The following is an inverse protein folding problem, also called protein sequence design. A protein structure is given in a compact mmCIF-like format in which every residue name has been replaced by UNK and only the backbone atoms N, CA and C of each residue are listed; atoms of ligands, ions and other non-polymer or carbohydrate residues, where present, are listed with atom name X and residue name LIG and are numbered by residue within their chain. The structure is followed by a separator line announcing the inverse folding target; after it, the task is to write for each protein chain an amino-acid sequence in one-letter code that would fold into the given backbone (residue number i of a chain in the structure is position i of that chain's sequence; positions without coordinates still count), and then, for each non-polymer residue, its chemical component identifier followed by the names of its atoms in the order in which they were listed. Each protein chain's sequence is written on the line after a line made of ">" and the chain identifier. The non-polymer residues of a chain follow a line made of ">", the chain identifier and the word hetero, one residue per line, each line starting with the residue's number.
data_IF_865309904151
#
_entry.id   IF_865309904151
#
_cell.length_a   1.000
_cell.length_b   1.000
_cell.length_c   1.000
_cell.angle_alpha   90.00
_cell.angle_beta   90.00
_cell.angle_gamma   90.00
#
_symmetry.space_group_name_H-M   'P 1'
#
loop_
_entity.id
_entity.type
_entity.pdbx_description
1 polymer ?
#
# COMPACT_ATOMS: atom_id res chain seq x y z
N UNK A 1 -32.60 33.15 -0.04
CA UNK A 1 -30.99 32.77 0.02
C UNK A 1 -30.97 33.11 -1.66
N UNK A 2 -30.00 34.24 -1.67
CA UNK A 2 -29.83 34.81 -3.66
C UNK A 2 -29.02 33.74 -4.10
N UNK A 3 -28.55 33.81 -5.56
CA UNK A 3 -28.50 32.86 -5.86
C UNK A 3 -26.74 32.57 -5.77
N UNK A 4 -26.45 34.18 -5.34
CA UNK A 4 -24.77 34.08 -4.81
C UNK A 4 -24.28 33.14 -4.34
N UNK A 5 -25.41 33.46 -2.90
CA UNK A 5 -25.12 32.31 -1.24
C UNK A 5 -25.12 30.89 -2.16
N UNK A 6 -25.42 30.55 -3.42
CA UNK A 6 -25.88 28.59 -3.84
C UNK A 6 -24.45 28.42 -4.48
N UNK A 7 -23.75 29.65 -4.96
CA UNK A 7 -22.63 29.31 -5.50
C UNK A 7 -21.36 29.36 -4.74
N UNK A 8 -21.79 30.14 -3.27
CA UNK A 8 -20.41 30.04 -2.37
C UNK A 8 -20.32 28.33 -1.97
N UNK A 9 -21.74 27.69 -2.19
CA UNK A 9 -21.32 26.45 -1.50
C UNK A 9 -20.42 25.36 -2.75
N UNK A 10 -19.92 25.93 -3.78
CA UNK A 10 -18.61 25.35 -4.65
C UNK A 10 -17.59 25.05 -4.02
N UNK A 11 -17.12 23.59 -3.65
CA UNK A 11 -15.50 23.99 -4.06
C UNK A 11 -14.46 24.60 -4.93
N UNK A 12 -13.42 25.30 -4.22
CA UNK A 12 -12.40 26.24 -4.89
C UNK A 12 -11.35 24.88 -5.71
N UNK A 13 -11.60 23.88 -4.87
CA UNK A 13 -10.82 22.78 -5.07
C UNK A 13 -11.45 21.77 -6.21
N UNK A 14 -11.18 20.85 -6.83
CA UNK A 14 -12.13 20.31 -7.72
C UNK A 14 -11.39 19.06 -7.67
N UNK A 15 -10.60 17.99 -6.30
CA UNK A 15 -10.80 17.27 -6.00
C UNK A 15 -11.92 15.91 -5.09
N UNK A 16 -11.62 15.09 -5.68
CA UNK A 16 -12.63 14.16 -4.66
C UNK A 16 -13.23 14.51 -3.48
N UNK A 17 -12.05 14.36 -2.73
CA UNK A 17 -12.23 14.97 -1.23
C UNK A 17 -12.98 16.66 -0.66
N UNK A 18 -12.68 17.46 -1.55
CA UNK A 18 -12.76 18.72 -2.00
C UNK A 18 -14.81 18.71 -2.42
N UNK A 19 -14.75 17.89 -3.33
CA UNK A 19 -16.08 17.56 -3.73
C UNK A 19 -16.91 17.18 -2.73
N UNK A 20 -16.73 16.05 -2.07
CA UNK A 20 -17.66 15.31 -1.22
C UNK A 20 -17.71 16.59 0.23
N UNK A 21 -16.43 17.41 0.60
CA UNK A 21 -17.08 17.60 1.96
C UNK A 21 -17.65 19.16 1.16
N UNK A 22 -18.19 19.66 -0.07
CA UNK A 22 -18.68 20.54 -0.36
C UNK A 22 -20.01 19.98 -0.43
N UNK A 23 -20.53 18.88 -1.50
CA UNK A 23 -21.62 18.06 -1.08
C UNK A 23 -22.37 18.00 0.24
N UNK A 24 -21.47 17.71 1.03
CA UNK A 24 -22.17 17.63 2.32
C UNK A 24 -23.30 19.05 3.15
N UNK A 25 -22.08 20.32 2.77
CA UNK A 25 -22.16 21.34 3.58
C UNK A 25 -23.08 21.98 2.42
N UNK A 26 -23.78 21.53 1.20
CA UNK A 26 -24.72 21.78 0.44
C UNK A 26 -26.11 20.62 0.45
N UNK A 27 -25.79 20.05 1.31
CA UNK A 27 -26.70 18.71 1.62
C UNK A 27 -27.40 19.79 2.88
N UNK A 28 -26.65 19.92 4.15
CA UNK A 28 -27.05 20.80 4.87
C UNK A 28 -27.76 21.91 4.67
N UNK A 29 -27.13 22.71 4.06
CA UNK A 29 -28.21 24.11 3.55
C UNK A 29 -29.48 23.88 2.98
N UNK A 30 -29.59 22.77 1.94
CA UNK A 30 -31.08 21.67 1.62
C UNK A 30 -31.85 21.75 2.65
N UNK A 31 -31.15 20.97 3.62
CA UNK A 31 -32.16 20.79 4.43
C UNK A 31 -32.54 22.23 5.56
N UNK A 32 -31.75 23.03 6.15
CA UNK A 32 -32.07 24.00 6.40
C UNK A 32 -33.64 24.92 5.52
N UNK A 33 -33.11 24.58 4.22
CA UNK A 33 -34.10 25.53 3.32
C UNK A 33 -35.54 25.02 3.47
N UNK A 34 -35.37 23.68 3.09
CA UNK A 34 -36.88 22.65 3.47
C UNK A 34 -37.30 22.73 4.95
N UNK A 35 -36.44 22.86 6.05
CA UNK A 35 -37.20 22.89 7.42
C UNK A 35 -37.85 24.36 7.39
N UNK A 36 -37.02 25.39 6.81
CA UNK A 36 -37.65 26.90 6.94
C UNK A 36 -38.91 26.64 5.55
N UNK A 37 -39.22 26.26 4.81
CA UNK A 37 -40.63 25.90 4.19
C UNK A 37 -41.72 25.34 4.86
N UNK A 38 -40.91 24.26 5.88
CA UNK A 38 -42.07 23.40 6.74
C UNK A 38 -42.81 24.47 7.99
N UNK A 39 -41.42 25.70 8.54
CA UNK A 39 -41.98 26.35 9.39
C UNK A 39 -42.90 27.57 9.32
N UNK A 40 -42.79 27.84 8.02
CA UNK A 40 -43.41 28.71 7.02
C UNK A 40 -44.78 28.26 6.64
N UNK A 41 -44.75 26.91 6.31
CA UNK A 41 -46.20 26.27 6.26
C UNK A 41 -46.96 26.51 7.47
N UNK A 42 -46.49 25.75 8.44
CA UNK A 42 -46.73 25.66 9.93
C UNK A 42 -47.66 27.38 10.32
N UNK A 43 -46.65 28.21 10.18
CA UNK A 43 -47.21 29.17 10.25
C UNK A 43 -48.38 30.00 9.62
N UNK A 44 -48.65 30.10 8.37
CA UNK A 44 -49.30 29.99 7.31
C UNK A 44 -50.76 29.28 8.00
N UNK A 45 -50.55 28.20 8.32
CA UNK A 45 -51.66 27.58 9.17
C UNK A 45 -52.70 28.16 10.53
N UNK A 46 -52.04 29.08 11.25
CA UNK A 46 -51.95 29.70 12.45
C UNK A 46 -52.38 31.31 11.70
N UNK A 47 -51.99 31.61 10.58
CA UNK A 47 -52.50 33.18 9.95
C UNK A 47 -53.54 32.83 9.32
N UNK A 48 -54.03 31.83 8.78
CA UNK A 48 -55.23 32.09 7.68
C UNK A 48 -56.42 32.41 8.65
N UNK A 49 -56.07 32.86 10.41
CA UNK A 49 -57.41 32.98 11.06
C UNK A 49 -57.16 34.50 11.74
N UNK A 50 -55.54 34.62 11.20
CA UNK A 50 -55.49 36.57 12.23
C UNK A 50 -54.82 37.03 11.61
N UNK A 51 -54.21 36.74 10.45
CA UNK A 51 -53.82 37.48 9.64
C UNK A 51 -54.22 38.26 8.53
N UNK A 52 -53.88 39.49 7.66
CA UNK A 52 -54.29 39.64 6.41
C UNK A 52 -54.17 39.74 5.44
N UNK A 53 -54.42 39.58 3.97
CA UNK A 53 -54.24 38.87 3.07
C UNK A 53 -52.97 39.23 2.49
N UNK A 54 -52.77 40.26 2.78
CA UNK A 54 -51.08 40.92 2.66
C UNK A 54 -49.92 40.45 2.83
N UNK A 55 -50.26 39.86 4.43
CA UNK A 55 -49.08 39.10 5.64
C UNK A 55 -49.30 37.89 4.63
N UNK A 56 -50.63 36.99 4.63
CA UNK A 56 -50.27 35.92 4.04
C UNK A 56 -50.34 35.88 2.60
N UNK A 57 -49.54 36.39 1.31
CA UNK A 57 -49.26 36.51 0.75
C UNK A 57 -48.07 36.60 0.32
N UNK A 58 -47.22 37.50 1.83
CA UNK A 58 -45.94 37.51 2.07
C UNK A 58 -45.16 36.13 2.53
N UNK A 59 -45.55 35.21 3.06
CA UNK A 59 -45.57 33.99 4.04
C UNK A 59 -45.60 32.99 2.59
N UNK A 60 -46.13 33.53 1.96
CA UNK A 60 -46.15 32.19 0.75
C UNK A 60 -45.25 33.05 -0.17
N UNK A 61 -45.03 33.37 -0.48
CA UNK A 61 -44.15 34.68 -1.59
C UNK A 61 -42.83 33.93 -0.93
N UNK A 62 -42.36 34.08 0.82
CA UNK A 62 -41.00 33.31 1.29
C UNK A 62 -41.02 32.11 1.59
N UNK A 63 -41.98 31.82 1.29
CA UNK A 63 -41.90 29.87 1.47
C UNK A 63 -41.84 29.24 -0.36
N UNK A 64 -42.65 29.93 -1.28
CA UNK A 64 -41.97 29.85 -2.70
C UNK A 64 -40.70 30.09 -2.88
N UNK A 65 -40.05 31.34 -2.15
CA UNK A 65 -38.58 31.60 -2.40
C UNK A 65 -37.16 30.64 -1.35
N UNK A 66 -38.18 30.01 -0.52
CA UNK A 66 -37.02 29.03 0.44
C UNK A 66 -37.00 27.35 -0.43
N UNK A 67 -38.30 27.45 -1.30
CA UNK A 67 -38.27 25.72 -1.96
C UNK A 67 -37.71 26.31 -3.29
N UNK A 68 -37.63 27.48 -3.70
CA UNK A 68 -36.61 27.36 -5.01
C UNK A 68 -35.14 27.21 -4.62
N UNK A 69 -35.12 28.04 -3.28
CA UNK A 69 -33.94 27.88 -3.03
C UNK A 69 -33.38 26.43 -2.55
N UNK A 70 -34.08 25.59 -1.72
CA UNK A 70 -33.76 24.09 -2.02
C UNK A 70 -33.40 23.10 -3.35
N UNK A 71 -34.49 24.08 -4.10
CA UNK A 71 -34.15 23.57 -5.33
C UNK A 71 -32.97 23.42 -6.14
N UNK A 72 -32.73 24.64 -6.13
CA UNK A 72 -31.36 25.03 -6.63
C UNK A 72 -30.22 24.33 -6.18
N UNK A 73 -29.91 23.95 -4.50
CA UNK A 73 -29.11 23.55 -4.07
C UNK A 73 -29.31 21.93 -4.16
N UNK A 74 -30.10 21.38 -4.68
CA UNK A 74 -30.58 20.21 -5.20
C UNK A 74 -30.08 19.69 -5.99
N UNK A 75 -30.25 20.60 -7.49
CA UNK A 75 -29.59 20.65 -8.68
C UNK A 75 -27.85 20.74 -8.58
N UNK A 76 -27.41 21.99 -7.79
CA UNK A 76 -26.06 21.27 -7.19
C UNK A 76 -25.24 20.40 -7.20
N UNK A 77 -26.03 19.57 -6.07
CA UNK A 77 -25.93 18.76 -5.47
C UNK A 77 -25.30 17.73 -6.80
N UNK A 78 -26.55 17.65 -7.55
CA UNK A 78 -26.34 16.80 -8.62
C UNK A 78 -24.94 16.88 -9.84
N UNK A 79 -24.69 18.19 -9.95
CA UNK A 79 -24.24 18.50 -10.50
C UNK A 79 -22.21 18.21 -10.04
N UNK A 80 -22.44 18.48 -8.63
CA UNK A 80 -21.15 18.33 -7.86
C UNK A 80 -20.81 16.96 -7.33
N UNK A 81 -21.73 15.84 -7.74
CA UNK A 81 -21.77 14.41 -7.62
C UNK A 81 -21.30 13.61 -9.07
N UNK A 82 -21.52 14.05 -10.16
CA UNK A 82 -21.17 14.20 -11.37
C UNK A 82 -19.45 14.60 -12.03
N UNK A 83 -19.27 15.74 -11.04
CA UNK A 83 -17.68 15.86 -11.03
C UNK A 83 -16.66 15.07 -9.80
N UNK A 84 -17.33 14.76 -9.31
CA UNK A 84 -17.17 14.08 -7.59
C UNK A 84 -16.71 12.68 -8.49
N UNK A 85 -17.50 11.48 -9.05
CA UNK A 85 -17.17 10.52 -9.73
C UNK A 85 -15.88 10.66 -11.13
N UNK A 86 -15.90 11.33 -11.68
CA UNK A 86 -14.91 12.04 -12.80
C UNK A 86 -14.04 12.46 -12.16
N UNK A 87 -13.91 13.13 -10.98
CA UNK A 87 -12.28 13.28 -10.23
C UNK A 87 -12.01 11.93 -9.78
N UNK A 88 -12.99 11.32 -8.72
CA UNK A 88 -12.36 9.99 -8.17
C UNK A 88 -11.76 8.91 -9.48
N UNK A 89 -12.35 8.70 -10.60
CA UNK A 89 -11.55 8.29 -11.43
C UNK A 89 -10.56 8.73 -12.08
N UNK A 90 -10.01 9.87 -12.32
CA UNK A 90 -8.95 10.86 -12.62
C UNK A 90 -8.01 10.22 -11.63
N UNK A 91 -8.42 10.29 -10.46
CA UNK A 91 -7.29 9.99 -9.11
C UNK A 91 -6.52 8.67 -8.96
N UNK A 92 -8.01 7.80 -8.87
CA UNK A 92 -7.52 6.15 -9.03
C UNK A 92 -6.90 5.96 -10.02
N UNK A 93 -6.83 6.66 -11.57
CA UNK A 93 -6.04 6.66 -12.74
C UNK A 93 -4.59 7.13 -12.77
N UNK A 94 -4.62 8.36 -12.31
CA UNK A 94 -3.20 8.97 -11.83
C UNK A 94 -2.32 8.14 -10.70
N UNK A 95 -2.98 7.73 -10.08
CA UNK A 95 -2.29 6.74 -8.34
C UNK A 95 -1.92 5.55 -9.54
N UNK A 96 -2.54 4.65 -10.46
CA UNK A 96 -2.20 3.40 -11.13
C UNK A 96 -0.93 4.03 -11.54
N UNK A 97 -1.01 4.91 -12.58
CA UNK A 97 0.27 5.32 -13.57
C UNK A 97 1.47 5.82 -12.32
N UNK A 98 1.34 6.11 -11.06
CA UNK A 98 2.57 6.32 -10.44
C UNK A 98 3.22 5.20 -9.59
N UNK A 99 2.31 4.00 -9.34
CA UNK A 99 2.51 2.54 -8.97
C UNK A 99 3.05 2.02 -10.17
N UNK A 100 2.84 2.46 -11.68
CA UNK A 100 3.07 1.62 -12.71
C UNK A 100 4.59 2.25 -12.72
N UNK A 101 4.92 3.08 -13.16
CA UNK A 101 6.21 4.13 -13.11
C UNK A 101 7.09 3.39 -11.89
N UNK A 102 7.10 3.79 -10.17
CA UNK A 102 7.41 3.31 -9.29
C UNK A 102 8.17 1.62 -9.27
N UNK A 103 7.22 1.00 -9.66
CA UNK A 103 7.03 -0.87 -9.65
C UNK A 103 8.20 -0.84 -11.30
N UNK A 104 8.25 -0.32 -12.38
CA UNK A 104 9.31 -0.38 -13.56
C UNK A 104 10.56 0.31 -13.40
N UNK A 105 10.64 1.23 -12.41
CA UNK A 105 12.00 1.95 -12.02
C UNK A 105 11.99 0.75 -10.90
N UNK A 106 12.12 -0.17 -10.20
CA UNK A 106 12.07 -0.89 -9.04
C UNK A 106 12.63 -1.97 -10.32
N UNK A 107 12.29 -2.81 -10.79
CA UNK A 107 12.16 -3.71 -12.05
C UNK A 107 13.39 -3.75 -12.65
N UNK A 108 13.72 -2.64 -13.48
CA UNK A 108 14.79 -1.57 -13.88
C UNK A 108 16.27 -2.20 -13.14
N UNK A 109 16.11 -1.66 -11.85
CA UNK A 109 17.03 -1.44 -11.22
C UNK A 109 17.33 -2.96 -11.08
N UNK A 110 16.41 -3.95 -10.12
CA UNK A 110 16.69 -5.22 -10.00
C UNK A 110 17.31 -5.69 -11.15
N UNK A 111 16.77 -5.69 -12.35
CA UNK A 111 17.60 -6.47 -13.96
C UNK A 111 18.99 -5.98 -14.41
N UNK A 112 19.23 -4.69 -13.68
CA UNK A 112 20.60 -3.88 -13.52
C UNK A 112 21.85 -4.52 -12.88
N UNK A 113 21.19 -4.97 -11.25
CA UNK A 113 21.61 -5.82 -10.53
C UNK A 113 21.93 -6.98 -10.66
N UNK A 114 20.80 -7.16 -11.25
CA UNK A 114 20.76 -9.00 -11.57
C UNK A 114 21.82 -9.54 -12.85
N UNK A 115 22.37 -8.83 -13.51
CA UNK A 115 23.11 -8.81 -14.55
C UNK A 115 24.64 -8.29 -14.08
N UNK A 116 25.00 -7.35 -13.29
CA UNK A 116 26.19 -7.08 -13.03
C UNK A 116 26.71 -7.62 -11.96
N UNK A 117 25.85 -8.04 -10.84
CA UNK A 117 26.20 -8.00 -9.56
C UNK A 117 26.14 -9.91 -9.31
N UNK A 118 24.51 -10.38 -9.43
CA UNK A 118 24.69 -12.16 -9.93
C UNK A 118 25.84 -12.99 -10.14
N UNK A 119 26.59 -12.34 -11.06
CA UNK A 119 27.33 -13.28 -11.55
C UNK A 119 28.76 -13.49 -10.42
N UNK A 120 29.05 -12.40 -10.20
CA UNK A 120 30.02 -11.90 -8.97
C UNK A 120 29.45 -12.83 -7.70
N UNK A 121 28.73 -12.83 -7.49
CA UNK A 121 28.26 -13.94 -6.32
C UNK A 121 28.00 -15.45 -6.27
N UNK A 122 27.44 -15.59 -7.63
CA UNK A 122 27.38 -16.47 -8.01
C UNK A 122 28.80 -17.41 -8.08
N UNK A 123 29.68 -16.71 -8.76
CA UNK A 123 31.41 -17.59 -8.86
C UNK A 123 31.61 -17.92 -7.48
N UNK A 124 31.39 -17.39 -6.67
CA UNK A 124 31.59 -16.68 -5.15
C UNK A 124 31.07 -17.99 -4.15
N UNK A 125 29.93 -17.85 -4.54
CA UNK A 125 28.76 -19.02 -3.99
C UNK A 125 29.50 -20.50 -4.10
N UNK A 126 29.88 -20.95 -5.54
CA UNK A 126 30.56 -22.07 -6.54
C UNK A 126 31.57 -22.05 -5.97
N UNK A 127 32.44 -21.07 -5.43
CA UNK A 127 33.72 -21.47 -5.02
C UNK A 127 33.35 -21.92 -3.33
N UNK A 128 33.23 -21.44 -2.44
CA UNK A 128 32.56 -21.59 -1.49
C UNK A 128 32.31 -23.11 -1.27
N UNK A 129 31.40 -23.73 -2.46
CA UNK A 129 30.51 -25.16 -2.40
C UNK A 129 31.67 -26.17 -2.64
N UNK A 130 32.95 -25.59 -3.70
CA UNK A 130 33.91 -26.51 -3.79
C UNK A 130 34.90 -26.89 -3.05
N UNK A 131 35.23 -25.54 -2.07
CA UNK A 131 36.14 -25.95 -0.75
C UNK A 131 35.32 -26.35 0.48
N UNK A 132 33.66 -26.78 0.45
CA UNK A 132 33.11 -27.51 1.46
C UNK A 132 33.28 -28.69 1.04
N UNK A 133 33.02 -29.04 -0.61
CA UNK A 133 33.38 -30.28 -1.10
C UNK A 133 34.77 -31.19 -0.79
N UNK A 134 35.74 -30.58 -0.88
CA UNK A 134 36.77 -30.82 -0.90
C UNK A 134 37.40 -30.33 1.07
N UNK A 135 37.16 -29.76 2.07
CA UNK A 135 36.88 -30.27 3.25
C UNK A 135 36.29 -31.32 3.52
N UNK A 136 34.72 -31.74 3.39
CA UNK A 136 34.34 -32.54 3.41
C UNK A 136 35.46 -34.00 3.13
N UNK A 137 36.13 -34.25 1.65
CA UNK A 137 36.28 -35.66 1.35
C UNK A 137 38.29 -35.05 1.91
N UNK A 138 38.46 -34.33 2.59
CA UNK A 138 39.57 -34.36 3.13
C UNK A 138 39.35 -34.93 4.78
N UNK A 139 38.41 -34.43 5.47
CA UNK A 139 37.78 -35.56 6.65
C UNK A 139 37.65 -36.75 6.33
N UNK A 140 37.05 -36.85 5.46
CA UNK A 140 37.17 -38.48 4.80
C UNK A 140 38.34 -39.40 4.99
N UNK A 141 39.39 -38.69 4.51
CA UNK A 141 40.40 -39.42 4.17
C UNK A 141 41.42 -39.14 5.12
N UNK A 142 41.11 -38.19 6.17
CA UNK A 142 41.78 -38.20 7.28
C UNK A 142 41.11 -39.08 8.14
N UNK A 143 39.72 -39.25 8.48
CA UNK A 143 39.16 -40.25 9.77
C UNK A 143 38.93 -41.63 9.12
N UNK A 144 39.25 -41.99 7.92
CA UNK A 144 40.01 -43.43 7.45
C UNK A 144 41.48 -43.85 7.62
N UNK A 145 42.38 -42.27 7.56
CA UNK A 145 43.70 -43.21 7.75
C UNK A 145 43.83 -43.18 9.61
N UNK A 146 43.08 -42.64 10.34
CA UNK A 146 42.70 -42.33 11.93
C UNK A 146 42.04 -43.84 12.18
N UNK A 147 41.33 -44.50 11.23
CA UNK A 147 40.99 -45.59 11.64
C UNK A 147 41.56 -46.71 11.48
N UNK A 148 42.48 -46.43 10.19
CA UNK A 148 43.62 -47.72 9.95
C UNK A 148 44.74 -47.60 10.81
N UNK A 149 44.97 -46.62 11.55
CA UNK A 149 46.14 -46.64 12.71
C UNK A 149 45.97 -46.62 13.93
N UNK A 150 44.44 -47.17 14.30
CA UNK A 150 44.08 -48.03 15.52
C UNK A 150 44.47 -46.78 17.11
N UNK A 151 44.54 -45.56 16.41
CA UNK A 151 43.92 -44.64 17.33
C UNK A 151 42.96 -43.55 17.70
N UNK A 152 42.49 -43.55 18.89
CA UNK A 152 41.33 -43.55 19.80
C UNK A 152 40.80 -42.18 18.88
N UNK A 153 39.31 -42.35 18.65
CA UNK A 153 38.76 -40.92 18.22
C UNK A 153 38.62 -39.16 18.37
N UNK A 154 39.16 -39.35 20.09
CA UNK A 154 38.97 -38.11 20.79
C UNK A 154 39.80 -37.39 20.80
N UNK A 155 41.12 -37.44 19.87
CA UNK A 155 42.30 -35.89 19.93
C UNK A 155 42.23 -35.28 18.22
N UNK A 156 41.23 -35.86 17.49
CA UNK A 156 41.35 -35.23 15.99
C UNK A 156 40.28 -34.03 15.50
N UNK A 157 39.22 -34.30 16.41
CA UNK A 157 37.99 -33.40 15.53
C UNK A 157 38.58 -31.67 15.89
N UNK A 158 39.55 -31.25 14.83
CA UNK A 158 39.22 -29.78 14.80
C UNK A 158 38.02 -29.78 13.61
N UNK A 159 37.17 -29.07 14.22
CA UNK A 159 36.40 -28.85 13.14
C UNK A 159 36.94 -27.64 12.53
N UNK A 160 36.57 -27.12 11.36
CA UNK A 160 37.06 -26.80 10.35
C UNK A 160 37.32 -25.26 10.91
N UNK A 161 36.32 -24.69 12.08
CA UNK A 161 36.34 -23.69 12.63
C UNK A 161 37.58 -23.52 13.43
N UNK A 162 38.76 -24.28 13.69
CA UNK A 162 40.07 -24.33 14.77
C UNK A 162 40.60 -24.15 13.73
N UNK A 163 41.14 -24.96 12.57
CA UNK A 163 42.07 -25.15 11.70
C UNK A 163 42.23 -23.75 11.06
N UNK A 164 41.42 -23.06 10.72
CA UNK A 164 41.41 -21.72 10.12
C UNK A 164 41.77 -20.54 11.14
N UNK A 165 41.12 -20.50 12.12
CA UNK A 165 40.92 -19.69 13.20
C UNK A 165 39.93 -19.07 13.18
N UNK A 166 38.57 -19.35 12.70
CA UNK A 166 37.50 -18.26 12.29
C UNK A 166 36.08 -19.43 12.19
N UNK A 167 35.77 -19.24 13.25
CA UNK A 167 34.55 -19.80 13.95
C UNK A 167 33.48 -18.85 12.63
N UNK A 168 33.10 -19.81 12.16
CA UNK A 168 32.25 -19.54 10.45
C UNK A 168 32.68 -18.64 9.94
N UNK A 169 33.68 -18.83 8.88
CA UNK A 169 33.59 -17.74 7.98
C UNK A 169 32.71 -17.53 6.84
N UNK A 170 31.23 -18.35 6.77
CA UNK A 170 30.23 -18.15 6.34
C UNK A 170 29.70 -17.24 7.27
N UNK A 171 29.69 -16.80 7.96
CA UNK A 171 29.09 -15.20 8.89
C UNK A 171 30.08 -13.98 8.41
N UNK A 172 31.72 -14.55 8.25
CA UNK A 172 32.25 -12.79 7.95
C UNK A 172 32.51 -12.67 6.26
N UNK A 173 31.81 -13.38 5.58
CA UNK A 173 31.65 -13.32 3.90
C UNK A 173 30.39 -12.67 3.66
N UNK A 174 29.28 -13.05 4.65
CA UNK A 174 27.87 -12.83 4.62
C UNK A 174 27.37 -11.43 5.40
N UNK A 175 29.17 -10.95 6.32
CA UNK A 175 28.74 -9.93 6.79
C UNK A 175 28.13 -8.66 6.35
N UNK A 176 27.11 -7.77 7.22
CA UNK A 176 26.38 -7.28 6.66
C UNK A 176 25.62 -6.75 5.23
N UNK A 177 26.34 -7.29 4.15
CA UNK A 177 26.18 -7.04 2.74
C UNK A 177 24.67 -7.58 1.54
N UNK A 178 24.03 -8.48 2.50
CA UNK A 178 22.81 -8.99 2.02
C UNK A 178 21.71 -8.54 2.59
N UNK A 179 21.17 -7.24 2.41
CA UNK A 179 19.43 -7.34 2.55
C UNK A 179 19.26 -7.67 0.74
N UNK A 180 18.19 -8.71 1.30
CA UNK A 180 17.05 -8.79 0.21
C UNK A 180 16.46 -7.33 0.20
N UNK A 181 15.59 -7.01 -0.68
CA UNK A 181 15.04 -5.61 -0.53
C UNK A 181 13.74 -6.00 -0.30
N UNK A 182 12.77 -6.28 0.96
CA UNK A 182 11.80 -6.02 0.67
C UNK A 182 10.68 -5.26 0.54
N UNK A 183 9.59 -5.43 0.20
CA UNK A 183 8.64 -4.46 -0.76
C UNK A 183 7.77 -3.78 -0.10
N UNK A 184 7.96 -3.82 1.70
CA UNK A 184 7.31 -3.49 2.99
C UNK A 184 8.44 -2.87 4.24
N UNK A 185 9.37 -2.85 3.59
CA UNK A 185 10.62 -1.95 4.33
C UNK A 185 10.04 -3.05 5.92
N UNK A 186 10.24 -4.24 5.51
CA UNK A 186 10.10 -4.70 7.14
C UNK A 186 11.65 -5.61 6.54
N UNK A 187 12.74 -5.74 7.71
CA UNK A 187 13.38 -6.55 7.71
C UNK A 187 13.39 -7.72 8.14
N UNK A 188 14.00 -8.75 7.13
CA UNK A 188 13.94 -9.90 7.90
C UNK A 188 14.63 -10.40 8.99
N UNK A 189 14.09 -11.24 10.04
CA UNK A 189 14.87 -11.65 10.81
C UNK A 189 15.88 -12.68 10.35
N UNK A 190 16.83 -12.34 11.14
CA UNK A 190 18.10 -12.96 10.75
C UNK A 190 18.09 -14.29 11.20
N UNK A 191 18.02 -15.41 10.37
CA UNK A 191 18.04 -16.85 10.38
C UNK A 191 19.33 -17.12 11.46
N UNK A 192 19.11 -16.84 12.54
CA UNK A 192 20.21 -17.41 13.61
C UNK A 192 19.12 -18.28 14.72
N UNK A 193 18.59 -19.11 14.46
CA UNK A 193 17.83 -20.43 15.20
C UNK A 193 17.35 -21.38 14.15
N UNK A 194 18.18 -22.23 14.31
CA UNK A 194 17.85 -23.70 13.46
C UNK A 194 17.38 -24.08 12.20
N UNK A 195 17.84 -23.85 10.98
CA UNK A 195 17.46 -24.43 9.75
C UNK A 195 18.17 -25.82 9.25
N UNK A 196 16.76 -26.82 9.55
CA UNK A 196 17.16 -28.01 8.58
C UNK A 196 16.44 -27.33 7.14
N UNK A 197 17.66 -27.84 5.91
CA UNK A 197 17.25 -27.34 4.92
C UNK A 197 16.96 -28.04 4.30
N UNK A 198 15.76 -28.78 4.26
CA UNK A 198 15.22 -29.85 3.16
C UNK A 198 13.62 -29.90 2.69
N UNK A 199 13.15 -28.50 2.91
CA UNK A 199 11.71 -28.63 2.21
C UNK A 199 11.00 -27.74 1.11
N UNK A 200 12.03 -27.48 0.34
CA UNK A 200 11.61 -26.97 -0.91
C UNK A 200 12.40 -27.27 -2.15
N UNK A 201 12.17 -28.45 -2.22
CA UNK A 201 12.58 -29.18 -3.47
C UNK A 201 11.86 -29.98 -4.14
N UNK A 202 10.54 -29.89 -4.37
CA UNK A 202 9.61 -30.83 -4.78
C UNK A 202 8.66 -29.43 -5.54
N UNK A 203 8.93 -28.85 -6.60
CA UNK A 203 8.03 -28.47 -7.78
C UNK A 203 8.74 -27.31 -8.94
N UNK A 204 9.91 -27.69 -9.26
CA UNK A 204 10.26 -27.08 -10.48
C UNK A 204 10.35 -27.95 -11.73
N UNK A 205 10.14 -29.52 -11.62
CA UNK A 205 10.19 -30.32 -12.95
C UNK A 205 8.74 -29.92 -13.75
N UNK A 206 7.81 -29.20 -13.65
CA UNK A 206 6.50 -29.13 -14.46
C UNK A 206 6.54 -27.45 -15.40
N UNK A 207 7.94 -26.81 -15.61
CA UNK A 207 7.43 -25.82 -16.62
C UNK A 207 8.33 -26.65 -17.69
N UNK A 208 7.79 -27.33 -18.88
CA UNK A 208 8.41 -27.98 -20.23
C UNK A 208 7.75 -26.28 -20.66
N UNK A 209 8.80 -25.73 -21.03
CA UNK A 209 9.04 -24.53 -22.33
C UNK A 209 8.85 -25.01 -23.55
N UNK A 210 7.88 -25.47 -24.19
CA UNK A 210 7.50 -25.73 -25.50
C UNK A 210 6.08 -24.92 -26.08
#
# INVERSE_FOLDING_TARGET
>A
MQYADVMQLRPEAQDSASLAGAILRAERARVESLNRVKDLAGQRSAALLTSDDAELQAMEQQAADAQRAADRIAALIEAMRAEMEVASEREKKEQALHLLEGSNRVATAFLTWWREEYPKHAEAIRAGLLLEQQAHSARAVAQAALESTGLNRKSLIYTSAEITGSGSLWSLHMGAAFQLPSLDGTVWPRASKHFEPYWFVTDLRRMDIR
#
